data_IF_262287627982
#
_entry.id   IF_262287627982
#
_cell.length_a   1.000
_cell.length_b   1.000
_cell.length_c   1.000
_cell.angle_alpha   90.00
_cell.angle_beta   90.00
_cell.angle_gamma   90.00
#
_symmetry.space_group_name_H-M   'P 1'
#
loop_
_entity.id
_entity.type
_entity.pdbx_description
1 polymer ?
#
# COMPACT_ATOMS: atom_id res chain seq x y z
N UNK A 1 -7.18 -14.37 -21.17
CA UNK A 1 -7.70 -14.00 -19.34
C UNK A 1 -6.69 -13.49 -19.36
N UNK A 2 -6.91 -12.38 -18.16
CA UNK A 2 -6.12 -11.31 -17.62
C UNK A 2 -5.15 -12.11 -16.64
N UNK A 3 -3.85 -12.02 -16.74
CA UNK A 3 -3.67 -12.38 -15.15
C UNK A 3 -3.56 -11.35 -13.57
N UNK A 4 -4.36 -12.13 -12.87
CA UNK A 4 -4.98 -10.99 -11.73
C UNK A 4 -3.40 -11.37 -10.31
N UNK A 5 -3.65 -10.13 -10.05
CA UNK A 5 -2.48 -9.92 -8.66
C UNK A 5 -3.67 -9.32 -7.93
N UNK A 6 -3.64 -9.77 -6.46
CA UNK A 6 -3.69 -9.63 -4.84
C UNK A 6 -2.78 -8.83 -4.52
N UNK A 7 -3.12 -7.34 -4.11
CA UNK A 7 -2.14 -6.18 -3.70
C UNK A 7 -2.99 -5.83 -2.71
N UNK A 8 -1.98 -5.83 -1.32
CA UNK A 8 -1.94 -5.43 -0.35
C UNK A 8 -1.12 -4.72 0.40
N UNK A 9 -1.08 -3.73 1.11
CA UNK A 9 -0.51 -3.11 1.94
C UNK A 9 -0.96 -1.21 2.66
N UNK A 10 0.26 -0.62 3.02
CA UNK A 10 -0.35 0.51 3.23
C UNK A 10 1.07 1.36 3.93
N UNK A 11 0.73 2.55 3.36
CA UNK A 11 1.69 3.55 3.47
C UNK A 11 1.94 4.08 4.96
N UNK A 12 2.95 4.76 5.83
CA UNK A 12 2.90 5.48 6.49
C UNK A 12 3.03 7.15 6.33
N UNK A 13 2.36 7.73 6.48
CA UNK A 13 2.93 9.25 5.99
C UNK A 13 3.84 9.65 7.44
N UNK A 14 4.83 10.35 6.64
CA UNK A 14 5.91 10.63 7.79
C UNK A 14 5.86 12.14 8.35
N UNK A 15 6.06 12.03 9.89
CA UNK A 15 6.27 13.71 9.86
C UNK A 15 7.90 13.61 10.18
N UNK A 16 8.25 14.02 9.29
CA UNK A 16 9.84 13.85 9.40
C UNK A 16 10.75 14.58 10.43
N UNK A 17 11.90 14.44 10.95
CA UNK A 17 12.54 14.32 12.30
C UNK A 17 13.60 15.43 11.59
N UNK A 18 13.67 16.83 12.01
CA UNK A 18 14.48 17.81 11.89
C UNK A 18 15.67 17.77 12.26
N UNK A 19 15.63 17.04 12.89
CA UNK A 19 16.91 16.51 13.92
C UNK A 19 17.97 15.69 12.52
N UNK A 20 16.88 14.82 12.24
CA UNK A 20 17.84 13.26 11.33
C UNK A 20 17.24 13.37 9.85
N UNK A 21 16.49 14.22 9.56
CA UNK A 21 16.44 14.39 7.61
C UNK A 21 16.13 15.59 7.59
N UNK A 22 16.58 16.84 8.52
CA UNK A 22 17.04 18.13 8.05
C UNK A 22 15.73 18.62 7.46
N UNK A 23 14.30 18.27 7.99
CA UNK A 23 13.35 19.31 7.18
C UNK A 23 12.54 19.23 9.04
N UNK A 24 11.97 20.60 8.49
CA UNK A 24 11.07 21.30 10.10
C UNK A 24 9.97 21.15 9.28
N UNK A 25 8.86 20.56 9.59
CA UNK A 25 7.67 20.43 9.08
C UNK A 25 6.62 20.90 10.11
N UNK A 26 5.75 21.74 10.19
CA UNK A 26 4.46 22.27 11.19
C UNK A 26 3.19 21.10 11.02
N UNK A 27 2.66 21.43 12.11
CA UNK A 27 1.12 20.78 11.80
C UNK A 27 0.25 20.86 10.69
N UNK A 28 0.35 22.22 10.18
CA UNK A 28 -0.27 22.51 9.05
C UNK A 28 0.51 22.06 8.35
N UNK A 29 1.55 22.15 8.33
CA UNK A 29 2.16 21.42 7.04
C UNK A 29 2.22 20.05 6.66
N UNK A 30 1.75 19.43 7.82
CA UNK A 30 1.72 18.30 7.92
C UNK A 30 0.53 17.53 6.77
N UNK A 31 -0.77 18.38 7.94
CA UNK A 31 -1.78 18.14 7.92
C UNK A 31 -2.22 18.41 5.99
N UNK A 32 -1.65 19.33 5.16
CA UNK A 32 -2.01 19.66 4.05
C UNK A 32 -1.04 18.87 3.18
N UNK A 33 0.17 17.62 3.27
CA UNK A 33 0.76 16.93 3.21
C UNK A 33 -0.62 15.64 3.15
N UNK A 34 -0.66 15.61 4.32
CA UNK A 34 -1.82 14.31 4.62
C UNK A 34 -2.99 14.51 3.37
N UNK A 35 -3.94 15.45 3.64
CA UNK A 35 -4.68 16.05 2.79
C UNK A 35 -4.16 15.76 1.25
N UNK A 36 -3.14 16.42 0.69
CA UNK A 36 -2.77 15.86 -0.91
C UNK A 36 -2.49 14.97 -1.14
N UNK A 37 -2.19 13.18 -0.29
CA UNK A 37 -2.06 12.45 -0.98
C UNK A 37 -3.62 11.79 -0.88
N UNK A 38 -4.17 12.13 0.09
CA UNK A 38 -5.74 11.55 0.38
C UNK A 38 -6.31 12.04 -0.85
N UNK A 39 -6.39 13.06 -1.48
CA UNK A 39 -6.91 13.88 -2.78
C UNK A 39 -6.04 13.07 -3.96
N UNK A 40 -5.11 12.88 -3.84
CA UNK A 40 -4.69 11.82 -5.12
C UNK A 40 -4.52 10.83 -5.26
N UNK A 41 -5.17 9.70 -4.49
CA UNK A 41 -5.34 8.23 -4.32
C UNK A 41 -7.02 8.41 -4.48
N UNK A 42 -7.89 9.15 -3.95
CA UNK A 42 -9.38 9.27 -3.57
C UNK A 42 -10.24 9.26 -5.37
N UNK A 43 -10.81 7.96 -5.29
CA UNK A 43 -11.51 7.80 -6.54
C UNK A 43 -12.73 8.53 -6.42
N UNK A 44 -13.37 9.00 -7.67
CA UNK A 44 -14.46 10.13 -7.88
C UNK A 44 -15.44 8.75 -8.66
N UNK A 45 -14.97 7.99 -9.17
CA UNK A 45 -15.83 7.29 -9.65
C UNK A 45 -17.16 6.50 -9.20
N UNK A 46 -18.14 5.95 -10.10
CA UNK A 46 -19.38 5.60 -9.19
C UNK A 46 -19.07 4.08 -9.08
N UNK A 47 -19.72 3.09 -8.22
CA UNK A 47 -19.40 1.61 -8.33
C UNK A 47 -19.59 1.31 -9.44
N UNK A 48 -20.49 1.52 -10.44
CA UNK A 48 -20.78 0.67 -11.98
C UNK A 48 -19.74 0.90 -12.64
N UNK A 49 -18.32 2.09 -12.51
CA UNK A 49 -18.18 2.58 -13.00
C UNK A 49 -15.90 1.25 -12.92
N UNK A 50 -16.39 1.31 -11.88
CA UNK A 50 -14.69 0.29 -10.96
C UNK A 50 -14.57 -0.75 -11.76
N UNK A 51 -15.58 -1.89 -12.45
CA UNK A 51 -15.31 -3.01 -13.50
C UNK A 51 -15.43 -2.82 -15.30
N UNK A 52 -15.57 -1.49 -15.15
CA UNK A 52 -15.59 -0.98 -16.88
C UNK A 52 -13.91 -0.84 -17.28
N UNK A 53 -13.72 -1.86 -18.20
CA UNK A 53 -12.76 -1.97 -19.16
C UNK A 53 -12.36 -0.63 -19.40
N UNK A 54 -13.36 -0.11 -20.27
CA UNK A 54 -13.14 1.70 -20.91
C UNK A 54 -12.74 2.38 -20.14
N UNK A 55 -13.08 2.43 -18.62
CA UNK A 55 -11.93 3.56 -17.48
C UNK A 55 -10.97 2.99 -17.13
N UNK A 56 -9.63 3.80 -17.51
CA UNK A 56 -8.70 3.97 -17.11
C UNK A 56 -7.82 3.53 -16.15
N UNK A 57 -7.19 2.55 -15.94
CA UNK A 57 -6.84 1.38 -14.79
C UNK A 57 -6.44 2.11 -13.51
N UNK A 58 -5.59 3.53 -13.89
CA UNK A 58 -5.34 4.26 -12.84
C UNK A 58 -6.94 4.75 -12.23
N UNK A 59 -7.31 5.54 -12.88
CA UNK A 59 -8.99 5.92 -11.89
C UNK A 59 -9.66 4.95 -11.15
N UNK A 60 -9.27 3.91 -12.17
CA UNK A 60 -10.43 2.32 -11.40
C UNK A 60 -9.70 2.02 -9.89
N UNK A 61 -7.94 1.90 -9.73
CA UNK A 61 -7.54 1.39 -9.31
C UNK A 61 -7.10 2.19 -7.69
N UNK A 62 -7.41 3.54 -7.78
CA UNK A 62 -7.88 4.64 -6.92
C UNK A 62 -8.81 3.83 -6.10
N UNK A 63 -10.21 3.27 -6.29
CA UNK A 63 -11.33 2.65 -5.58
C UNK A 63 -10.60 1.71 -4.48
N UNK A 64 -9.29 1.16 -4.32
CA UNK A 64 -8.42 0.35 -3.77
C UNK A 64 -7.54 0.82 -2.73
N UNK A 65 -7.89 2.26 -2.55
CA UNK A 65 -7.22 2.79 -1.32
C UNK A 65 -8.22 3.27 -0.13
N UNK A 66 -7.74 3.19 0.64
CA UNK A 66 -8.62 3.53 2.13
C UNK A 66 -7.84 4.10 3.06
N UNK A 67 -8.47 5.48 3.57
CA UNK A 67 -8.20 5.90 4.93
C UNK A 67 -8.84 5.87 6.33
N UNK A 68 -8.35 5.56 7.37
CA UNK A 68 -8.88 5.72 8.37
C UNK A 68 -9.24 6.89 8.56
N UNK A 69 -10.11 7.06 9.41
CA UNK A 69 -10.79 8.49 9.64
C UNK A 69 -10.44 9.10 11.51
N UNK A 70 -9.61 8.29 12.23
CA UNK A 70 -9.52 8.51 13.60
C UNK A 70 -7.89 7.99 13.19
N UNK A 71 -6.44 9.16 13.61
CA UNK A 71 -5.35 8.78 14.13
C UNK A 71 -5.43 7.94 15.26
N UNK A 72 -4.10 7.00 15.49
CA UNK A 72 -4.31 6.28 16.72
C UNK A 72 -2.38 6.93 16.97
N UNK A 73 -1.98 7.58 18.03
CA UNK A 73 -0.59 8.01 17.96
C UNK A 73 -0.24 8.67 17.62
N UNK A 74 -0.62 9.49 16.93
CA UNK A 74 -0.59 10.60 15.20
C UNK A 74 0.04 10.16 14.22
N UNK A 75 0.18 8.85 14.07
CA UNK A 75 0.35 8.10 13.01
C UNK A 75 -0.75 8.09 11.93
N UNK A 76 -0.26 8.73 10.82
CA UNK A 76 -1.27 8.42 9.41
C UNK A 76 -1.00 7.84 8.43
N UNK A 77 -2.07 6.88 8.49
CA UNK A 77 -1.88 5.51 7.28
C UNK A 77 -2.95 5.74 6.28
N UNK A 78 -2.80 5.29 5.19
CA UNK A 78 -3.15 5.04 4.19
C UNK A 78 -3.33 3.57 3.46
N UNK A 79 -4.15 2.50 3.08
CA UNK A 79 -4.23 1.57 2.86
C UNK A 79 -4.31 1.29 1.25
N UNK A 80 -3.91 0.20 1.00
CA UNK A 80 -4.32 -0.58 -0.35
C UNK A 80 -5.02 -2.04 -0.09
N UNK A 81 -6.14 -1.89 -0.63
CA UNK A 81 -6.26 -3.84 -1.07
C UNK A 81 -6.97 -3.90 -2.45
N UNK A 82 -6.53 -4.59 -3.10
CA UNK A 82 -7.34 -4.79 -4.77
C UNK A 82 -6.64 -6.04 -5.08
N UNK A 83 -7.53 -6.87 -6.20
CA UNK A 83 -7.04 -7.56 -7.15
C UNK A 83 -6.76 -6.32 -8.36
N UNK A 84 -5.41 -7.12 -9.28
CA UNK A 84 -5.46 -5.69 -10.68
C UNK A 84 -4.55 -6.78 -11.39
N UNK A 85 -5.00 -6.29 -12.42
CA UNK A 85 -4.36 -6.98 -13.91
C UNK A 85 -3.03 -6.31 -14.05
N UNK A 86 -3.00 -4.70 -13.79
CA UNK A 86 -1.75 -3.90 -13.73
C UNK A 86 -0.96 -3.59 -12.86
N UNK A 87 -0.46 -4.05 -12.36
CA UNK A 87 0.01 -3.95 -10.89
C UNK A 87 1.46 -2.71 -10.91
N UNK A 88 1.80 -2.38 -12.03
CA UNK A 88 2.77 -0.97 -12.54
C UNK A 88 1.85 0.12 -12.23
N UNK A 89 0.75 -0.01 -12.38
CA UNK A 89 -0.43 1.04 -12.09
C UNK A 89 -0.37 1.59 -10.86
N UNK A 90 -0.36 0.60 -9.47
CA UNK A 90 -0.11 0.85 -8.65
C UNK A 90 0.88 1.17 -8.09
N UNK A 91 1.96 1.03 -8.92
CA UNK A 91 2.83 1.21 -8.21
C UNK A 91 3.35 2.66 -8.74
N UNK A 92 2.63 3.02 -9.68
CA UNK A 92 3.19 4.53 -10.36
C UNK A 92 1.94 5.25 -9.07
N UNK A 93 1.02 4.73 -8.72
CA UNK A 93 0.08 5.61 -7.60
C UNK A 93 1.09 5.61 -6.17
N UNK A 94 1.42 4.79 -6.03
CA UNK A 94 2.27 5.01 -4.58
C UNK A 94 3.41 5.75 -4.83
N UNK A 95 4.38 5.66 -6.07
CA UNK A 95 5.49 6.60 -6.41
C UNK A 95 4.74 8.21 -6.50
N UNK A 96 3.60 8.30 -6.98
CA UNK A 96 3.01 9.58 -7.10
C UNK A 96 2.40 10.23 -5.37
N UNK A 97 2.24 9.38 -4.68
CA UNK A 97 1.99 9.54 -3.02
C UNK A 97 3.43 10.00 -2.46
N UNK A 98 4.56 9.42 -2.84
CA UNK A 98 5.63 9.40 -2.32
C UNK A 98 6.49 10.60 -2.81
N UNK A 99 5.99 11.30 -3.86
CA UNK A 99 6.43 12.68 -4.32
C UNK A 99 5.74 13.38 -3.82
N UNK A 100 4.43 13.67 -2.91
CA UNK A 100 4.21 14.52 -1.65
C UNK A 100 5.05 14.49 -0.69
N UNK A 101 5.29 12.62 -0.03
CA UNK A 101 5.76 12.48 1.24
C UNK A 101 6.93 11.62 0.70
N UNK A 102 8.00 12.67 0.60
CA UNK A 102 9.58 11.83 0.12
C UNK A 102 10.19 10.61 1.52
N UNK A 103 9.09 11.03 2.92
CA UNK A 103 9.96 10.41 3.83
C UNK A 103 8.99 8.69 4.49
N UNK A 104 7.98 8.81 3.47
CA UNK A 104 7.13 7.92 3.54
C UNK A 104 7.48 6.50 4.17
N UNK A 105 7.08 5.70 4.90
CA UNK A 105 7.79 4.19 5.15
C UNK A 105 6.22 3.12 4.34
N UNK A 106 6.25 1.98 4.17
CA UNK A 106 5.63 1.20 3.63
C UNK A 106 5.74 -0.47 3.55
N UNK A 107 4.50 -0.74 3.26
CA UNK A 107 4.71 -2.20 3.06
C UNK A 107 3.65 -2.45 1.62
N UNK A 108 4.00 -3.36 0.86
CA UNK A 108 2.78 -4.13 -0.07
C UNK A 108 3.53 -5.45 -0.16
N UNK A 109 2.33 -6.20 -0.63
CA UNK A 109 2.71 -7.62 -0.71
C UNK A 109 1.39 -7.39 -2.29
N UNK A 110 2.17 -8.29 -2.97
CA UNK A 110 1.63 -8.46 -4.70
C UNK A 110 2.19 -10.35 -4.73
N UNK A 111 0.64 -10.68 -5.06
CA UNK A 111 0.96 -12.18 -4.83
C UNK A 111 -0.30 -12.58 -6.34
N UNK A 112 0.01 -13.04 -6.91
CA UNK A 112 -0.24 -13.50 -8.29
C UNK A 112 -1.17 -14.89 -7.77
N UNK A 113 -2.69 -14.94 -9.08
CA UNK A 113 -3.18 -15.92 -8.72
C UNK A 113 -3.12 -17.18 -8.61
N UNK A 114 -1.72 -17.20 -9.33
CA UNK A 114 -1.51 -18.64 -9.57
C UNK A 114 -0.65 -19.55 -7.79
N UNK A 115 -0.41 -18.43 -7.39
CA UNK A 115 0.63 -18.50 -6.19
C UNK A 115 2.20 -18.77 -6.55
N UNK A 116 2.38 -18.89 -8.02
CA UNK A 116 3.84 -19.09 -8.39
C UNK A 116 4.37 -17.29 -8.29
N UNK A 117 3.59 -16.59 -8.00
CA UNK A 117 4.47 -15.27 -8.26
C UNK A 117 4.22 -14.78 -7.03
N UNK A 118 5.10 -14.19 -6.25
CA UNK A 118 4.87 -13.59 -5.00
C UNK A 118 6.32 -12.59 -4.89
N UNK A 119 5.88 -11.09 -4.83
CA UNK A 119 6.43 -10.76 -4.17
C UNK A 119 6.14 -9.19 -3.08
N UNK A 120 7.14 -8.65 -3.01
CA UNK A 120 6.85 -7.32 -1.33
C UNK A 120 7.75 -6.39 -1.74
N UNK A 121 7.36 -5.27 -1.77
CA UNK A 121 7.84 -3.66 -1.59
C UNK A 121 7.94 -3.36 -0.39
N UNK A 122 8.66 -3.44 0.01
CA UNK A 122 9.38 -2.34 1.10
C UNK A 122 9.81 -0.72 0.87
N UNK A 123 9.08 -0.05 1.64
CA UNK A 123 9.38 1.20 1.09
C UNK A 123 10.23 1.65 2.57
N UNK A 124 10.79 2.57 2.12
CA UNK A 124 11.55 2.95 3.35
C UNK A 124 12.20 4.47 2.94
N UNK A 125 11.72 5.63 3.78
CA UNK A 125 11.80 7.10 3.77
C UNK A 125 11.82 7.31 1.98
N UNK A 126 10.86 6.96 1.56
CA UNK A 126 10.41 7.14 0.26
C UNK A 126 10.95 6.61 -1.01
N UNK A 127 11.78 5.63 -0.62
CA UNK A 127 12.59 4.54 -1.86
C UNK A 127 11.77 3.18 -1.21
N UNK A 128 11.29 2.87 -2.76
CA UNK A 128 11.02 1.21 -2.36
C UNK A 128 12.05 0.32 -2.91
N UNK A 129 12.26 -0.62 -2.12
CA UNK A 129 13.11 -1.61 -2.12
C UNK A 129 11.67 -3.15 -2.62
N UNK A 130 11.93 -3.85 -3.62
CA UNK A 130 11.41 -4.99 -3.95
C UNK A 130 12.01 -6.54 -4.08
N UNK A 131 11.55 -7.49 -3.24
CA UNK A 131 12.13 -8.91 -3.44
C UNK A 131 11.01 -10.10 -3.83
N UNK A 132 11.35 -10.83 -4.74
CA UNK A 132 10.62 -11.74 -4.70
C UNK A 132 10.85 -12.76 -3.46
N UNK A 133 9.62 -13.32 -2.82
CA UNK A 133 9.46 -13.93 -1.69
C UNK A 133 9.11 -15.31 -2.19
N UNK A 134 9.45 -16.28 -1.42
CA UNK A 134 7.88 -17.62 -1.54
C UNK A 134 6.84 -17.24 -0.97
N UNK A 135 5.49 -17.98 -1.03
CA UNK A 135 4.51 -17.74 -0.62
C UNK A 135 4.63 -18.87 0.48
N UNK A 136 3.93 -18.46 1.44
CA UNK A 136 4.16 -19.06 3.17
C UNK A 136 3.34 -20.71 2.52
N UNK A 137 4.00 -22.07 2.73
CA UNK A 137 3.17 -23.14 2.37
C UNK A 137 2.54 -23.58 3.61
N UNK A 138 1.44 -24.06 3.67
CA UNK A 138 0.60 -24.57 5.10
C UNK A 138 0.39 -25.86 5.13
N UNK A 139 0.89 -26.76 3.83
CA UNK A 139 0.25 -27.90 3.22
C UNK A 139 0.38 -28.96 4.13
N UNK A 140 0.95 -29.25 4.98
CA UNK A 140 1.16 -30.24 5.92
C UNK A 140 0.93 -30.46 7.17
N UNK A 141 2.36 -30.55 7.46
CA UNK A 141 2.52 -31.44 8.74
C UNK A 141 2.78 -29.71 9.66
N UNK A 142 2.68 -28.88 9.92
CA UNK A 142 2.58 -27.71 10.65
C UNK A 142 2.79 -26.11 9.67
N UNK A 143 3.29 -25.61 10.90
CA UNK A 143 2.89 -24.06 10.40
C UNK A 143 4.68 -23.92 9.10
N UNK A 144 5.02 -23.03 8.05
CA UNK A 144 5.49 -23.12 7.25
C UNK A 144 7.23 -22.13 7.86
N UNK A 145 8.08 -22.63 7.92
CA UNK A 145 9.42 -22.35 8.58
C UNK A 145 9.38 -20.71 8.98
N UNK A 146 9.50 -20.88 10.14
CA UNK A 146 9.45 -19.49 10.66
C UNK A 146 8.57 -19.00 11.32
N UNK A 147 7.34 -19.30 11.25
CA UNK A 147 5.84 -19.02 12.01
C UNK A 147 5.69 -19.83 12.82
N UNK A 148 4.29 -19.75 13.70
CA UNK A 148 4.36 -20.20 15.07
C UNK A 148 2.94 -19.91 15.18
N UNK A 149 2.17 -20.98 15.56
CA UNK A 149 0.33 -20.81 15.38
C UNK A 149 0.22 -20.58 16.57
N UNK A 150 0.14 -19.22 17.13
CA UNK A 150 -0.41 -18.66 17.90
C UNK A 150 -1.94 -19.25 18.88
N UNK A 151 -1.56 -19.29 20.29
CA UNK A 151 -2.88 -19.82 20.43
C UNK A 151 -4.29 -18.76 20.36
N UNK A 152 -5.41 -19.49 20.83
CA UNK A 152 -6.71 -18.86 20.09
C UNK A 152 -7.37 -18.26 21.59
N UNK A 153 -6.64 -18.40 22.70
CA UNK A 153 -7.56 -17.86 23.68
C UNK A 153 -5.97 -17.68 24.82
N UNK A 154 -5.39 -16.99 25.29
CA UNK A 154 -4.10 -16.65 26.55
C UNK A 154 -4.85 -16.87 27.85
#
# INVERSE_FOLDING_TARGET
MSYIFAVRGWLELSWPDAEFEGVDESPEEHAAKVQRVRELLTSDLPPEKLLDSSVPAEERYKAGWGFPQHDLDGAEYVFFAADVEEVDVVLALIREALKVDPFADGYFSVEGEDGEQYRQWLIKSGKIYARRALFPDFDSEGPPAGYYVLPASS
#
